data_IF_185079814068
#
_entry.id   IF_185079814068
#
_cell.length_a   1.000
_cell.length_b   1.000
_cell.length_c   1.000
_cell.angle_alpha   90.00
_cell.angle_beta   90.00
_cell.angle_gamma   90.00
#
_symmetry.space_group_name_H-M   'P 1'
#
loop_
_entity.id
_entity.type
_entity.pdbx_description
1 polymer ?
#
# COMPACT_ATOMS: atom_id res chain seq x y z
N UNK A 1 17.04 -20.92 25.40
CA UNK A 1 16.49 -21.14 24.52
C UNK A 1 15.25 -20.50 24.44
N UNK A 2 14.13 -20.30 25.67
CA UNK A 2 12.97 -19.73 25.23
C UNK A 2 12.90 -18.41 24.21
N UNK A 3 13.57 -17.43 24.63
CA UNK A 3 13.67 -16.19 23.94
C UNK A 3 14.42 -16.63 22.22
N UNK A 4 15.27 -17.24 22.62
CA UNK A 4 15.94 -17.78 20.91
C UNK A 4 14.39 -18.23 19.67
N UNK A 5 13.65 -19.04 20.67
CA UNK A 5 12.58 -19.23 19.95
C UNK A 5 11.68 -18.36 19.57
N UNK A 6 11.43 -17.25 20.65
CA UNK A 6 10.63 -16.25 20.31
C UNK A 6 11.40 -15.59 19.37
N UNK A 7 12.53 -15.16 19.51
CA UNK A 7 12.91 -14.40 18.08
C UNK A 7 12.71 -15.17 16.57
N UNK A 8 12.75 -16.23 16.58
CA UNK A 8 12.25 -16.97 15.66
C UNK A 8 10.96 -17.16 14.88
N UNK A 9 10.29 -17.22 16.08
CA UNK A 9 8.67 -16.77 15.99
C UNK A 9 8.12 -15.57 15.33
N UNK A 10 9.04 -14.32 15.78
CA UNK A 10 8.66 -13.11 15.07
C UNK A 10 9.34 -12.68 14.10
N UNK A 11 10.18 -13.16 14.06
CA UNK A 11 11.11 -13.53 12.05
C UNK A 11 10.03 -14.32 11.61
N UNK A 12 9.72 -15.56 12.13
CA UNK A 12 8.81 -16.27 10.74
C UNK A 12 7.55 -15.08 10.62
N UNK A 13 6.71 -14.62 11.47
CA UNK A 13 5.67 -13.84 11.85
C UNK A 13 6.06 -12.25 10.84
N UNK A 14 6.80 -11.85 10.39
CA UNK A 14 7.18 -10.72 9.69
C UNK A 14 6.54 -11.11 7.94
N UNK A 15 7.01 -12.81 7.96
CA UNK A 15 6.54 -13.38 6.23
C UNK A 15 5.20 -13.53 6.53
N UNK A 16 3.94 -14.01 7.54
CA UNK A 16 3.06 -14.08 7.18
C UNK A 16 2.54 -12.34 7.26
N UNK A 17 2.90 -11.27 7.76
CA UNK A 17 2.60 -9.59 8.19
C UNK A 17 3.06 -9.85 6.39
N UNK A 18 4.00 -9.86 5.47
CA UNK A 18 3.48 -9.26 4.32
C UNK A 18 2.37 -10.12 3.29
N UNK A 19 1.70 -10.46 3.90
CA UNK A 19 0.21 -10.91 2.83
C UNK A 19 -0.42 -9.90 2.82
N UNK A 20 -0.55 -9.09 4.41
CA UNK A 20 -1.41 -8.39 4.76
C UNK A 20 -1.37 -6.97 3.84
N UNK A 21 -2.61 -6.42 3.66
CA UNK A 21 -2.83 -5.40 2.94
C UNK A 21 -1.31 -4.22 3.17
N UNK A 22 -0.85 -3.71 2.41
CA UNK A 22 0.13 -3.24 3.46
C UNK A 22 0.69 -1.75 2.38
N UNK A 23 0.02 -1.36 1.16
CA UNK A 23 -0.35 0.01 0.75
C UNK A 23 -1.00 0.25 -0.30
N UNK A 24 -1.76 0.91 -0.24
CA UNK A 24 -3.22 1.65 -1.53
C UNK A 24 -1.89 2.49 -2.68
N UNK A 25 -1.66 2.77 -3.46
CA UNK A 25 -1.46 3.65 -4.42
C UNK A 25 -1.86 4.67 -5.29
N UNK A 26 -3.51 4.30 -5.03
CA UNK A 26 -4.35 5.21 -5.70
C UNK A 26 -5.45 6.03 -4.07
N UNK A 27 -5.33 7.38 -4.34
CA UNK A 27 -5.83 8.12 -3.40
C UNK A 27 -6.80 8.11 -3.86
N UNK A 28 -8.19 8.73 -2.68
CA UNK A 28 -9.41 8.76 -3.05
C UNK A 28 -10.01 9.88 -3.96
N UNK A 29 -9.25 11.16 -4.13
CA UNK A 29 -9.49 12.45 -4.86
C UNK A 29 -8.97 12.03 -6.34
N UNK A 30 -8.00 11.05 -6.28
CA UNK A 30 -7.75 10.28 -7.80
C UNK A 30 -9.00 9.61 -8.15
N UNK A 31 -9.21 8.59 -7.43
CA UNK A 31 -10.76 8.07 -7.67
C UNK A 31 -11.66 8.78 -7.89
N UNK A 32 -11.92 9.63 -7.38
CA UNK A 32 -13.18 10.76 -7.56
C UNK A 32 -13.11 11.70 -9.19
N UNK A 33 -12.06 11.66 -9.38
CA UNK A 33 -11.89 12.29 -10.33
C UNK A 33 -12.32 11.38 -12.01
N UNK A 34 -11.72 10.18 -11.84
CA UNK A 34 -12.39 8.95 -12.71
C UNK A 34 -13.44 8.48 -12.90
N UNK A 35 -13.78 8.65 -11.52
CA UNK A 35 -15.37 8.41 -11.55
C UNK A 35 -16.67 9.50 -11.59
N UNK A 36 -16.82 9.98 -12.80
CA UNK A 36 -17.38 11.71 -12.89
C UNK A 36 -18.61 11.37 -12.01
N UNK A 37 -19.18 12.70 -11.03
CA UNK A 37 -20.15 12.84 -10.02
C UNK A 37 -21.26 13.02 -11.34
N UNK A 38 -22.34 12.62 -11.74
CA UNK A 38 -23.87 12.70 -12.64
C UNK A 38 -24.13 14.14 -12.05
N UNK A 39 -23.34 15.42 -12.37
CA UNK A 39 -23.67 16.69 -11.80
C UNK A 39 -25.24 17.16 -11.96
N UNK A 40 -25.40 17.71 -11.00
CA UNK A 40 -27.24 18.73 -10.64
C UNK A 40 -28.03 18.63 -11.92
N UNK A 41 -29.05 18.56 -10.99
CA UNK A 41 -30.22 18.20 -11.58
C UNK A 41 -30.66 19.96 -12.36
N UNK A 42 -30.23 20.56 -13.60
CA UNK A 42 -30.64 22.19 -13.71
C UNK A 42 -31.98 22.62 -13.73
N UNK A 43 -32.86 23.17 -12.47
CA UNK A 43 -34.04 23.34 -12.42
C UNK A 43 -34.60 24.62 -13.23
N UNK A 44 -34.86 24.35 -14.55
CA UNK A 44 -35.75 24.62 -15.40
C UNK A 44 -37.05 24.30 -15.38
N UNK A 45 -38.06 25.63 -15.41
CA UNK A 45 -39.38 25.03 -15.57
C UNK A 45 -39.75 23.66 -15.59
N UNK A 46 -40.33 22.98 -14.97
CA UNK A 46 -41.12 21.58 -15.40
C UNK A 46 -40.42 20.23 -16.25
N UNK A 47 -39.70 20.58 -16.52
CA UNK A 47 -38.49 19.69 -16.97
C UNK A 47 -36.91 19.32 -16.50
N UNK A 48 -36.59 18.50 -15.75
CA UNK A 48 -35.52 17.73 -15.00
C UNK A 48 -34.46 17.46 -16.02
N UNK A 49 -34.00 18.33 -16.39
CA UNK A 49 -32.44 17.63 -17.49
C UNK A 49 -31.20 17.15 -17.01
N UNK A 50 -30.81 15.50 -17.07
CA UNK A 50 -29.67 15.07 -16.55
C UNK A 50 -28.42 15.02 -17.75
N UNK A 51 -27.44 16.14 -17.33
CA UNK A 51 -26.31 16.27 -18.60
C UNK A 51 -25.27 14.77 -18.16
N UNK A 52 -25.58 13.76 -18.85
CA UNK A 52 -24.09 12.76 -19.25
C UNK A 52 -23.13 13.56 -20.31
N UNK A 53 -22.29 13.96 -19.83
CA UNK A 53 -21.09 13.67 -20.55
C UNK A 53 -20.78 12.90 -21.28
N UNK A 54 -20.86 12.76 -22.88
CA UNK A 54 -20.79 11.43 -23.62
C UNK A 54 -22.18 10.60 -23.99
N UNK A 55 -22.26 10.94 -24.60
CA UNK A 55 -23.92 10.30 -25.52
C UNK A 55 -25.17 10.98 -24.66
N UNK A 56 -25.58 11.97 -25.58
CA UNK A 56 -26.52 13.12 -25.07
C UNK A 56 -28.03 12.01 -25.75
N UNK A 57 -28.61 11.52 -25.26
CA UNK A 57 -29.72 11.13 -24.92
C UNK A 57 -30.91 11.97 -23.65
N UNK A 58 -31.39 13.38 -24.32
CA UNK A 58 -32.51 13.98 -23.66
C UNK A 58 -33.73 13.05 -23.37
N UNK A 59 -33.77 11.89 -22.17
CA UNK A 59 -35.08 11.59 -22.00
C UNK A 59 -35.49 11.95 -20.87
N UNK A 60 -36.90 12.49 -21.08
CA UNK A 60 -38.07 13.52 -19.72
C UNK A 60 -37.92 12.78 -19.16
N UNK A 61 -37.56 12.82 -18.22
CA UNK A 61 -37.93 11.75 -16.90
C UNK A 61 -38.74 12.30 -15.86
N UNK A 62 -39.63 11.47 -15.26
CA UNK A 62 -40.76 12.18 -13.99
C UNK A 62 -39.53 12.34 -12.87
N UNK A 63 -39.43 13.28 -12.43
CA UNK A 63 -38.70 13.82 -11.13
C UNK A 63 -38.62 12.61 -10.10
N UNK A 64 -39.38 11.68 -9.60
CA UNK A 64 -39.44 10.41 -9.28
C UNK A 64 -38.30 9.60 -9.79
N UNK A 65 -38.22 9.46 -11.13
CA UNK A 65 -37.69 8.45 -12.00
C UNK A 65 -36.36 9.13 -11.82
N UNK A 66 -36.09 10.20 -11.93
CA UNK A 66 -34.61 11.20 -11.69
C UNK A 66 -33.99 10.57 -10.57
N UNK A 67 -35.02 10.68 -9.24
CA UNK A 67 -34.13 10.47 -8.21
C UNK A 67 -34.01 8.89 -7.82
N UNK A 68 -34.60 8.24 -8.34
CA UNK A 68 -33.93 7.00 -8.66
C UNK A 68 -32.88 6.51 -9.23
N UNK A 69 -33.06 7.38 -10.28
CA UNK A 69 -31.68 7.12 -11.39
C UNK A 69 -30.53 7.56 -10.98
N UNK A 70 -30.72 8.78 -10.20
CA UNK A 70 -29.53 9.28 -9.09
C UNK A 70 -29.13 8.46 -8.09
N UNK A 71 -29.97 7.83 -7.14
CA UNK A 71 -29.43 6.59 -6.22
C UNK A 71 -28.94 5.79 -6.82
N UNK A 72 -29.51 5.17 -8.16
CA UNK A 72 -28.62 4.29 -8.73
C UNK A 72 -27.20 4.38 -9.35
N UNK A 73 -27.05 5.36 -9.62
CA UNK A 73 -25.82 5.49 -9.81
C UNK A 73 -24.80 5.82 -9.11
N UNK A 74 -25.36 6.98 -8.30
CA UNK A 74 -24.50 6.86 -6.68
C UNK A 74 -24.01 5.47 -5.74
N UNK A 75 -24.85 4.39 -6.04
CA UNK A 75 -24.76 3.17 -5.47
C UNK A 75 -23.30 2.43 -6.22
N UNK A 76 -23.70 2.39 -7.71
CA UNK A 76 -23.26 1.96 -8.69
C UNK A 76 -21.33 2.73 -8.65
N UNK A 77 -21.59 3.69 -8.40
CA UNK A 77 -20.34 4.95 -8.23
C UNK A 77 -19.43 3.82 -7.05
N UNK A 78 -20.21 3.96 -5.55
CA UNK A 78 -19.47 3.37 -4.46
C UNK A 78 -19.40 2.16 -4.58
N UNK A 79 -19.84 0.98 -5.49
CA UNK A 79 -19.47 0.25 -5.45
C UNK A 79 -18.42 -0.19 -6.46
N UNK A 80 -18.10 0.96 -7.60
CA UNK A 80 -16.80 0.79 -8.50
C UNK A 80 -15.98 1.64 -7.76
N UNK A 81 -16.01 2.35 -6.93
CA UNK A 81 -15.08 3.15 -6.44
C UNK A 81 -14.06 2.03 -5.35
N UNK A 82 -15.04 1.06 -4.57
CA UNK A 82 -14.58 0.72 -3.34
C UNK A 82 -13.97 -0.50 -4.61
N UNK A 83 -14.54 -1.15 -5.52
CA UNK A 83 -13.69 -2.64 -6.30
C UNK A 83 -12.02 -1.77 -6.55
N UNK A 84 -12.09 -0.14 -7.04
CA UNK A 84 -10.84 0.27 -8.05
C UNK A 84 -9.93 0.36 -6.33
N UNK A 85 -10.58 0.56 -4.93
CA UNK A 85 -9.76 0.87 -4.03
C UNK A 85 -9.29 -0.89 -3.74
N UNK A 86 -9.84 -2.06 -3.75
CA UNK A 86 -9.38 -3.34 -3.52
C UNK A 86 -8.21 -3.53 -4.59
N UNK A 87 -8.33 -3.21 -5.95
CA UNK A 87 -7.33 -3.30 -7.23
C UNK A 87 -5.98 -2.41 -6.98
N UNK A 88 -6.35 -1.20 -6.24
CA UNK A 88 -4.61 -0.49 -6.01
C UNK A 88 -4.32 -0.50 -4.72
N UNK A 89 -4.70 -1.45 -3.72
CA UNK A 89 -4.41 -2.15 -2.92
C UNK A 89 -3.86 -3.28 -2.57
N UNK A 90 -2.85 -3.36 -2.45
CA UNK A 90 -1.05 -4.43 -2.82
C UNK A 90 -0.49 -4.63 -1.39
N UNK A 91 -0.31 -6.06 -1.11
CA UNK A 91 0.22 -6.25 -0.50
C UNK A 91 1.87 -6.31 -0.32
N UNK A 92 3.05 -6.38 0.66
CA UNK A 92 4.47 -6.33 0.33
C UNK A 92 4.64 -7.46 -1.05
N UNK A 93 4.35 -8.65 -0.82
CA UNK A 93 4.82 -9.34 -2.13
C UNK A 93 4.33 -9.17 -3.68
N UNK A 94 3.07 -8.33 -3.73
CA UNK A 94 2.63 -7.68 -4.77
C UNK A 94 3.59 -6.43 -5.18
N UNK A 95 3.80 -5.80 -4.01
CA UNK A 95 4.76 -4.45 -4.05
C UNK A 95 6.04 -4.47 -4.54
N UNK A 96 6.69 -5.99 -4.05
CA UNK A 96 8.09 -6.51 -4.32
C UNK A 96 8.16 -6.96 -5.78
N UNK A 97 7.07 -7.62 -6.32
CA UNK A 97 6.48 -8.35 -7.89
C UNK A 97 6.78 -7.03 -8.62
N UNK A 98 6.11 -6.17 -8.34
CA UNK A 98 6.35 -4.94 -9.05
C UNK A 98 7.54 -3.95 -9.46
N UNK A 99 8.33 -4.21 -8.86
CA UNK A 99 9.88 -4.17 -8.63
C UNK A 99 10.21 -4.39 -9.53
N UNK A 100 9.89 -5.55 -9.88
CA UNK A 100 11.03 -6.46 -10.33
C UNK A 100 10.14 -6.68 -12.26
N UNK A 101 8.98 -5.92 -12.49
CA UNK A 101 8.24 -6.26 -13.87
C UNK A 101 8.16 -4.79 -14.36
N UNK A 102 9.26 -4.02 -14.22
CA UNK A 102 10.04 -2.87 -14.81
C UNK A 102 10.13 -3.30 -16.13
N UNK A 103 8.84 -2.74 -17.39
CA UNK A 103 9.74 -3.57 -18.47
C UNK A 103 10.82 -2.86 -19.15
N UNK A 104 11.53 -3.52 -19.36
CA UNK A 104 12.68 -3.20 -20.36
C UNK A 104 13.95 -4.60 -19.37
N UNK A 105 14.18 -5.57 -20.84
CA UNK A 105 15.10 -6.97 -20.04
C UNK A 105 16.48 -6.29 -20.23
N UNK A 106 16.91 -4.94 -20.18
CA UNK A 106 18.16 -4.28 -19.99
C UNK A 106 18.32 -3.51 -18.89
N UNK A 107 19.62 -4.37 -18.14
CA UNK A 107 19.94 -3.28 -16.78
C UNK A 107 20.51 -2.50 -17.03
N UNK A 108 19.52 -1.34 -17.21
CA UNK A 108 20.18 -0.03 -18.22
C UNK A 108 20.38 1.21 -16.83
N UNK A 109 22.16 1.56 -16.67
CA UNK A 109 22.23 2.82 -15.59
C UNK A 109 20.74 3.80 -15.31
N UNK A 110 19.92 3.81 -16.27
CA UNK A 110 19.01 4.90 -16.39
C UNK A 110 18.03 4.58 -15.27
N UNK A 111 18.13 3.10 -14.49
CA UNK A 111 17.20 2.88 -13.74
C UNK A 111 17.37 3.67 -12.87
N UNK A 112 18.95 3.74 -11.93
CA UNK A 112 19.19 4.58 -10.77
C UNK A 112 18.54 5.83 -10.87
N UNK A 113 18.70 6.52 -11.67
CA UNK A 113 18.06 8.32 -12.37
C UNK A 113 16.40 7.72 -12.40
N UNK A 114 15.68 6.92 -11.78
CA UNK A 114 14.65 7.28 -11.80
C UNK A 114 13.92 7.06 -10.26
N UNK A 115 13.62 8.07 -9.83
CA UNK A 115 13.34 8.61 -8.04
C UNK A 115 12.27 7.43 -7.79
N UNK A 116 11.01 6.95 -8.95
CA UNK A 116 10.70 6.16 -8.38
C UNK A 116 11.14 4.41 -7.54
N UNK A 117 12.52 4.19 -8.50
CA UNK A 117 13.19 2.94 -8.20
C UNK A 117 13.60 2.72 -6.70
N UNK A 118 13.34 4.16 -5.77
CA UNK A 118 14.19 3.65 -4.37
C UNK A 118 13.33 3.32 -2.94
N UNK A 119 12.05 3.68 -3.78
CA UNK A 119 10.57 3.52 -2.48
C UNK A 119 10.80 1.63 -2.44
N UNK A 120 10.94 1.19 -3.60
CA UNK A 120 11.19 -0.29 -4.63
C UNK A 120 11.99 -1.38 -3.76
N UNK A 121 13.30 -0.46 -4.17
CA UNK A 121 14.99 -0.76 -3.72
C UNK A 121 14.88 -1.10 -2.39
N UNK A 122 14.13 -0.14 -1.54
CA UNK A 122 14.43 -0.17 0.02
C UNK A 122 13.33 -1.49 0.45
N UNK A 123 12.58 -1.55 0.02
CA UNK A 123 11.57 -2.84 0.20
C UNK A 123 12.49 -3.96 -0.19
N UNK A 124 12.78 -4.26 -1.17
CA UNK A 124 13.81 -5.61 -1.55
C UNK A 124 14.80 -5.95 -0.69
N UNK A 125 15.95 -4.75 -0.32
CA UNK A 125 16.36 -4.82 1.05
C UNK A 125 16.17 -5.45 2.35
N UNK A 126 15.08 -5.09 2.38
CA UNK A 126 14.22 -5.02 3.42
C UNK A 126 14.13 -6.64 3.51
N UNK A 127 13.29 -6.83 2.80
CA UNK A 127 12.90 -8.52 2.35
C UNK A 127 14.57 -9.21 2.87
N UNK A 128 15.56 -9.02 2.17
CA UNK A 128 16.59 -9.65 1.72
C UNK A 128 17.21 -9.97 3.36
N UNK A 129 16.93 -8.43 4.14
CA UNK A 129 17.79 -8.75 4.91
C UNK A 129 17.02 -9.18 6.41
N UNK A 130 15.24 -9.27 6.33
CA UNK A 130 14.61 -10.19 6.80
C UNK A 130 14.82 -11.56 6.99
N UNK A 131 14.98 -12.37 5.38
CA UNK A 131 15.68 -14.00 5.46
C UNK A 131 16.88 -13.58 5.81
N UNK A 132 18.07 -12.97 6.08
CA UNK A 132 19.29 -12.68 6.73
C UNK A 132 19.10 -12.92 8.29
N UNK A 133 18.18 -12.48 8.51
CA UNK A 133 18.03 -12.62 10.12
C UNK A 133 17.44 -13.74 10.35
N UNK A 134 16.39 -14.34 9.96
CA UNK A 134 16.02 -15.59 9.83
C UNK A 134 17.10 -16.56 10.18
N UNK A 135 17.87 -16.67 9.04
CA UNK A 135 19.14 -17.67 8.91
C UNK A 135 20.03 -17.32 10.21
N UNK A 136 20.47 -16.38 10.47
CA UNK A 136 21.58 -15.63 11.28
C UNK A 136 20.92 -16.19 12.19
N UNK A 137 19.60 -16.30 12.82
CA UNK A 137 19.15 -16.48 13.78
C UNK A 137 19.26 -18.64 14.23
N UNK A 138 19.22 -19.16 13.42
CA UNK A 138 19.83 -20.23 13.44
C UNK A 138 21.52 -20.39 13.72
N UNK A 139 22.19 -19.61 13.68
CA UNK A 139 23.15 -19.39 14.33
C UNK A 139 23.73 -18.65 15.29
N UNK A 140 23.01 -18.32 15.96
CA UNK A 140 22.56 -17.30 17.13
C UNK A 140 23.55 -16.27 16.93
N UNK A 141 23.69 -15.33 15.90
CA UNK A 141 24.81 -14.32 15.14
C UNK A 141 23.59 -13.23 15.96
N UNK A 142 23.35 -12.73 17.22
CA UNK A 142 22.19 -11.61 17.77
C UNK A 142 22.72 -10.26 17.82
N UNK A 143 24.52 -10.25 17.44
CA UNK A 143 24.38 -8.76 17.43
C UNK A 143 24.52 -8.58 15.67
N UNK A 144 24.60 -9.14 14.81
CA UNK A 144 24.14 -9.12 13.27
C UNK A 144 22.56 -8.95 13.26
N UNK A 145 21.66 -9.75 14.06
CA UNK A 145 20.40 -9.36 13.72
C UNK A 145 20.20 -8.41 14.86
N UNK A 146 20.02 -7.89 15.54
CA UNK A 146 20.17 -6.26 15.71
C UNK A 146 20.51 -5.62 15.10
N UNK A 147 21.92 -5.03 14.12
CA UNK A 147 22.02 -3.81 13.44
C UNK A 147 20.94 -4.60 12.31
N UNK A 148 21.03 -5.73 11.65
CA UNK A 148 19.97 -5.32 10.51
C UNK A 148 18.72 -5.12 11.27
N UNK A 149 17.85 -5.18 11.77
CA UNK A 149 16.54 -5.17 12.97
C UNK A 149 16.82 -3.71 12.53
N UNK A 150 17.35 -2.93 13.11
CA UNK A 150 17.83 -1.96 13.20
C UNK A 150 17.47 -0.83 12.03
N UNK A 151 18.31 -1.31 10.65
CA UNK A 151 18.78 -0.96 9.53
C UNK A 151 17.14 -1.20 8.34
N UNK A 152 16.73 -2.01 9.46
CA UNK A 152 15.37 -2.33 8.36
C UNK A 152 14.07 -1.84 9.30
N UNK A 153 14.35 -0.86 10.07
CA UNK A 153 13.17 -0.03 10.96
C UNK A 153 13.71 1.51 9.98
N UNK A 154 15.25 1.16 9.82
CA UNK A 154 15.34 2.62 9.30
C UNK A 154 14.77 2.86 7.55
N UNK A 155 14.76 1.38 6.83
CA UNK A 155 14.53 1.12 5.41
C UNK A 155 12.92 1.23 5.13
N UNK A 156 11.97 0.79 6.38
CA UNK A 156 10.94 1.24 6.68
C UNK A 156 10.51 2.78 6.35
N UNK A 157 11.04 3.08 7.75
CA UNK A 157 10.74 4.42 7.71
C UNK A 157 11.23 5.52 6.19
N UNK A 158 12.18 5.41 5.67
CA UNK A 158 12.66 5.86 4.48
C UNK A 158 11.69 5.28 3.08
N UNK A 159 11.55 3.70 3.01
CA UNK A 159 10.37 3.67 2.12
C UNK A 159 9.46 4.32 2.43
N UNK A 160 8.26 4.39 3.09
CA UNK A 160 7.28 5.40 3.27
C UNK A 160 7.42 6.83 2.80
N UNK A 161 8.95 7.63 3.53
CA UNK A 161 8.99 8.86 2.85
C UNK A 161 9.55 8.73 1.24
N UNK A 162 9.78 8.07 0.77
CA UNK A 162 10.40 8.24 -0.33
C UNK A 162 8.51 8.45 -0.92
N UNK A 163 7.79 6.92 -0.82
CA UNK A 163 6.50 7.10 -1.66
C UNK A 163 5.63 8.08 -1.23
N UNK A 164 5.49 8.79 -0.38
CA UNK A 164 5.38 10.21 -0.47
C UNK A 164 5.89 11.20 -1.24
N UNK A 165 7.46 10.91 -0.89
CA UNK A 165 7.85 12.33 -2.26
C UNK A 165 7.68 11.60 -3.82
N UNK A 166 7.57 11.01 -3.92
CA UNK A 166 7.52 10.23 -5.65
C UNK A 166 5.77 10.17 -5.89
N UNK A 167 4.94 11.02 -4.74
CA UNK A 167 3.28 10.86 -5.18
C UNK A 167 3.13 9.58 -5.30
N UNK A 168 3.25 8.11 -5.22
CA UNK A 168 2.80 7.43 -4.93
C UNK A 168 1.96 7.21 -3.98
N UNK A 169 2.24 7.60 -2.77
CA UNK A 169 1.09 8.06 -1.56
C UNK A 169 0.90 9.26 -1.66
N UNK A 170 -0.38 10.03 -1.66
CA UNK A 170 -1.06 11.20 -1.37
C UNK A 170 -1.16 11.52 -0.16
N UNK A 171 -1.67 10.79 0.42
CA UNK A 171 -2.83 10.21 1.86
C UNK A 171 -1.71 9.03 2.45
N UNK A 172 -1.54 9.58 3.73
CA UNK A 172 -1.28 8.45 4.90
C UNK A 172 -2.34 7.74 5.30
N UNK A 173 -3.79 7.74 5.20
CA UNK A 173 -4.60 7.02 4.52
C UNK A 173 -4.61 5.75 4.22
N UNK A 174 -3.48 5.83 3.18
CA UNK A 174 -3.11 4.92 1.80
C UNK A 174 -2.37 4.16 2.78
N UNK A 175 -1.42 3.78 3.25
CA UNK A 175 -1.06 3.11 4.15
C UNK A 175 -1.54 2.01 5.12
N UNK A 176 -1.56 0.77 5.18
CA UNK A 176 -2.69 -0.15 5.80
C UNK A 176 -1.89 -0.70 6.81
N UNK A 177 -2.99 -1.70 7.38
CA UNK A 177 -2.09 -2.26 8.71
C UNK A 177 -1.09 -3.23 8.67
N UNK A 178 -0.99 -4.05 7.13
CA UNK A 178 0.32 -4.44 7.26
C UNK A 178 1.24 -3.77 7.42
N UNK A 179 1.46 -2.75 6.93
CA UNK A 179 2.68 -1.85 7.33
C UNK A 179 2.84 -1.96 8.74
N UNK A 180 2.12 -1.31 9.43
CA UNK A 180 2.21 -0.80 10.89
C UNK A 180 2.37 -1.96 11.83
N UNK A 181 2.20 -3.52 11.78
CA UNK A 181 2.06 -4.67 12.32
C UNK A 181 3.51 -4.93 11.53
N UNK A 182 3.98 -4.85 10.49
CA UNK A 182 5.71 -5.20 9.95
C UNK A 182 6.30 -4.16 11.04
N UNK A 183 5.54 -2.77 11.49
CA UNK A 183 6.86 -1.74 11.77
C UNK A 183 7.04 -1.97 13.63
N UNK A 184 5.73 -2.35 13.86
CA UNK A 184 5.74 -3.28 15.33
C UNK A 184 6.59 -4.56 15.38
N UNK A 185 6.29 -5.39 14.70
CA UNK A 185 7.11 -6.53 14.79
C UNK A 185 8.36 -6.40 14.61
N UNK A 186 9.06 -5.66 13.69
CA UNK A 186 10.39 -5.39 13.64
C UNK A 186 11.27 -4.70 14.76
N UNK A 187 10.60 -3.84 15.11
CA UNK A 187 11.08 -3.02 16.86
C UNK A 187 10.96 -3.84 17.70
N UNK A 188 9.42 -5.24 17.93
CA UNK A 188 9.73 -5.91 18.60
C UNK A 188 10.93 -7.18 18.70
N UNK A 189 11.44 -7.08 17.32
CA UNK A 189 12.28 -8.07 17.32
C UNK A 189 13.91 -7.02 17.55
N UNK A 190 14.37 -5.95 17.20
CA UNK A 190 15.20 -4.89 18.21
C UNK A 190 15.28 -5.01 19.52
N UNK A 191 14.12 -5.08 20.09
CA UNK A 191 13.72 -5.44 21.32
C UNK A 191 14.26 -6.48 22.34
N UNK A 192 14.02 -7.29 21.47
CA UNK A 192 14.05 -8.72 22.37
C UNK A 192 15.61 -8.99 21.93
N UNK A 193 15.99 -8.93 20.67
CA UNK A 193 17.62 -9.44 20.39
C UNK A 193 18.39 -8.46 21.27
N UNK A 194 18.24 -7.02 21.47
CA UNK A 194 19.10 -6.05 22.86
C UNK A 194 19.02 -6.80 24.02
N UNK A 195 17.53 -7.43 24.70
CA UNK A 195 17.15 -7.67 25.58
C UNK A 195 18.45 -9.69 25.76
N UNK A 196 18.13 -10.50 24.85
CA UNK A 196 19.11 -11.88 24.36
C UNK A 196 20.54 -11.37 24.64
N UNK A 197 21.01 -10.37 23.80
CA UNK A 197 22.22 -9.28 24.07
C UNK A 197 22.59 -8.92 24.91
N UNK A 198 22.22 -8.33 25.62
CA UNK A 198 22.37 -8.05 27.11
C UNK A 198 22.29 -9.08 28.31
N UNK A 199 21.79 -9.95 28.28
CA UNK A 199 21.46 -11.32 29.29
C UNK A 199 20.58 -10.48 30.15
N UNK A 200 19.70 -9.99 29.79
CA UNK A 200 18.40 -9.50 30.68
C UNK A 200 17.22 -10.16 30.13
#
# INVERSE_FOLDING_TARGET
MKDLTKLRSLLSVSFLLFLLPFLRTCSDQSLDKLIPVPTEIVQGSETSETVITDTIKVEALSKQESEKYLKNALEERKVNIQKAKEEYTYNFYTLLLKAFKSNNRTFDASLFSDLNFYPYLALILFFISTISMLILSFFEKITFITILGTLNLLLLVTSIILYYACEVVVDLNQIKIGFYLTFINTFLIILLTRKIKNGL
#
